data_IF_877728651593
#
_entry.id   IF_877728651593
#
_cell.length_a   1.000
_cell.length_b   1.000
_cell.length_c   1.000
_cell.angle_alpha   90.00
_cell.angle_beta   90.00
_cell.angle_gamma   90.00
#
_symmetry.space_group_name_H-M   'P 1'
#
loop_
_entity.id
_entity.type
_entity.pdbx_description
1 polymer ?
#
# COMPACT_ATOMS: atom_id res chain seq x y z
N UNK A 1 -12.83 -9.71 -24.65
CA UNK A 1 -12.40 -9.08 -23.38
C UNK A 1 -13.37 -8.37 -22.47
N UNK A 2 -14.34 -8.46 -21.33
CA UNK A 2 -15.40 -7.51 -20.52
C UNK A 2 -16.19 -8.44 -19.90
N UNK A 3 -15.33 -9.57 -18.82
CA UNK A 3 -15.80 -10.26 -17.94
C UNK A 3 -16.08 -9.27 -16.77
N UNK A 4 -17.44 -9.23 -16.02
CA UNK A 4 -17.44 -9.05 -14.45
C UNK A 4 -16.08 -8.79 -13.50
N UNK A 5 -15.34 -9.80 -13.80
CA UNK A 5 -14.22 -9.89 -12.82
C UNK A 5 -13.50 -9.03 -13.24
N UNK A 6 -12.91 -8.51 -14.41
CA UNK A 6 -12.33 -7.44 -15.14
C UNK A 6 -12.40 -5.82 -14.72
N UNK A 7 -13.39 -5.78 -14.82
CA UNK A 7 -14.14 -4.70 -14.20
C UNK A 7 -14.11 -4.07 -12.84
N UNK A 8 -14.47 -5.53 -12.17
CA UNK A 8 -13.84 -5.68 -10.43
C UNK A 8 -12.61 -5.47 -10.14
N UNK A 9 -11.57 -6.24 -11.13
CA UNK A 9 -10.69 -6.17 -10.90
C UNK A 9 -9.69 -4.18 -10.87
N UNK A 10 -10.55 -3.88 -11.75
CA UNK A 10 -9.85 -2.69 -12.47
C UNK A 10 -10.33 -1.36 -11.33
N UNK A 11 -11.40 -1.71 -10.94
CA UNK A 11 -11.99 -1.07 -9.62
C UNK A 11 -11.63 -0.90 -8.47
N UNK A 12 -11.23 -2.35 -8.10
CA UNK A 12 -10.75 -2.69 -6.92
C UNK A 12 -9.09 -1.93 -6.88
N UNK A 13 -9.08 -2.27 -7.83
CA UNK A 13 -7.07 -1.41 -7.73
C UNK A 13 -7.11 0.06 -8.08
N UNK A 14 -8.03 0.71 -8.24
CA UNK A 14 -7.94 1.97 -8.29
C UNK A 14 -8.18 2.79 -7.25
N UNK A 15 -9.34 2.25 -6.21
CA UNK A 15 -10.04 2.36 -5.02
C UNK A 15 -8.51 2.12 -4.21
N UNK A 16 -7.71 0.71 -4.30
CA UNK A 16 -6.94 0.23 -3.13
C UNK A 16 -6.10 1.33 -3.37
N UNK A 17 -5.24 2.17 -4.43
CA UNK A 17 -4.35 2.89 -4.77
C UNK A 17 -4.68 4.06 -4.44
N UNK A 18 -5.81 4.68 -4.11
CA UNK A 18 -6.72 5.82 -3.94
C UNK A 18 -6.13 5.96 -2.10
N UNK A 19 -6.49 4.50 -1.63
CA UNK A 19 -6.38 4.43 -0.08
C UNK A 19 -4.83 4.83 0.42
N UNK A 20 -3.86 4.04 -0.76
CA UNK A 20 -2.57 4.27 -0.14
C UNK A 20 -2.30 5.76 -0.26
N UNK A 21 -2.56 6.31 -1.30
CA UNK A 21 -2.19 7.61 -1.92
C UNK A 21 -2.34 8.61 -0.69
N UNK A 22 -3.74 8.44 0.19
CA UNK A 22 -4.99 9.26 0.66
C UNK A 22 -3.70 8.85 2.28
N UNK A 23 -3.40 7.89 2.66
CA UNK A 23 -2.16 8.30 3.83
C UNK A 23 -3.38 8.17 5.14
N UNK A 24 -4.20 7.70 5.33
CA UNK A 24 -5.00 7.91 6.20
C UNK A 24 -5.26 7.50 7.38
N UNK A 25 -3.58 6.88 7.38
CA UNK A 25 -3.34 5.84 8.32
C UNK A 25 -3.17 4.50 8.71
N UNK A 26 -2.12 3.73 9.49
CA UNK A 26 -1.88 2.36 9.03
C UNK A 26 -3.01 1.31 9.27
N UNK A 27 -4.32 1.55 10.07
CA UNK A 27 -5.06 0.82 9.57
C UNK A 27 -5.91 1.10 7.78
N UNK A 28 -5.71 1.85 7.57
CA UNK A 28 -6.69 2.07 5.96
C UNK A 28 -5.71 1.69 4.69
N UNK A 29 -3.99 1.80 5.12
CA UNK A 29 -3.12 1.48 4.19
C UNK A 29 -3.24 -0.49 4.24
N UNK A 30 -3.73 -0.82 5.58
CA UNK A 30 -3.55 -2.39 5.74
C UNK A 30 -4.82 -2.73 4.89
N UNK A 31 -6.16 -2.20 5.13
CA UNK A 31 -7.44 -2.38 4.22
C UNK A 31 -7.25 -2.43 2.89
N UNK A 32 -6.36 -1.41 2.24
CA UNK A 32 -6.14 -1.19 1.39
C UNK A 32 -5.19 -2.05 0.60
N UNK A 33 -4.30 -2.88 1.30
CA UNK A 33 -3.47 -4.05 1.05
C UNK A 33 -4.36 -5.22 0.71
N UNK A 34 -5.52 -5.15 1.67
CA UNK A 34 -6.64 -6.70 2.06
C UNK A 34 -7.37 -6.25 0.04
N UNK A 35 -7.84 -5.12 0.02
CA UNK A 35 -8.51 -4.95 -1.20
C UNK A 35 -7.57 -5.83 -2.34
N UNK A 36 -6.57 -5.17 -2.65
CA UNK A 36 -5.42 -5.92 -3.10
C UNK A 36 -5.25 -6.93 -3.64
N UNK A 37 -5.26 -7.85 -2.36
CA UNK A 37 -5.39 -9.52 -2.61
C UNK A 37 -6.40 -9.85 -3.33
N UNK A 38 -7.51 -9.44 -3.05
CA UNK A 38 -8.57 -9.64 -3.99
C UNK A 38 -8.48 -9.40 -5.10
N UNK A 39 -8.26 -8.24 -5.49
CA UNK A 39 -8.20 -8.08 -6.91
C UNK A 39 -6.78 -8.93 -7.54
N UNK A 40 -5.97 -8.96 -6.87
CA UNK A 40 -4.78 -10.13 -7.41
C UNK A 40 -5.57 -11.34 -7.75
N UNK A 41 -6.30 -12.00 -6.93
CA UNK A 41 -6.94 -13.18 -7.22
C UNK A 41 -7.68 -13.48 -8.22
N UNK A 42 -8.40 -12.47 -8.40
CA UNK A 42 -9.84 -12.16 -9.60
C UNK A 42 -9.08 -12.01 -10.87
N UNK A 43 -7.72 -11.24 -10.78
CA UNK A 43 -6.71 -11.13 -12.22
C UNK A 43 -6.23 -12.42 -12.61
N UNK A 44 -5.46 -13.18 -11.54
CA UNK A 44 -5.13 -14.77 -11.50
C UNK A 44 -6.24 -15.46 -11.78
N UNK A 45 -7.45 -15.84 -11.64
CA UNK A 45 -8.29 -16.17 -12.19
C UNK A 45 -8.59 -16.16 -13.65
N UNK A 46 -8.37 -14.63 -13.71
CA UNK A 46 -9.04 -14.25 -14.92
C UNK A 46 -7.67 -14.73 -16.23
N UNK A 47 -6.78 -14.37 -16.00
CA UNK A 47 -5.65 -15.15 -16.73
C UNK A 47 -5.43 -16.46 -17.14
N UNK A 48 -6.28 -17.44 -16.11
CA UNK A 48 -6.04 -19.00 -16.04
C UNK A 48 -6.91 -18.95 -17.28
N UNK A 49 -8.17 -18.21 -16.91
CA UNK A 49 -9.20 -18.60 -18.07
C UNK A 49 -8.92 -18.45 -19.39
N UNK A 50 -8.04 -17.15 -19.61
CA UNK A 50 -7.42 -16.68 -20.84
C UNK A 50 -6.17 -17.12 -21.42
N UNK A 51 -5.71 -18.11 -20.57
CA UNK A 51 -4.08 -18.62 -20.82
C UNK A 51 -3.25 -17.78 -20.98
N UNK A 52 -3.77 -16.53 -20.22
CA UNK A 52 -1.99 -15.40 -20.47
C UNK A 52 -1.59 -15.71 -19.34
N UNK A 53 -0.46 -16.11 -19.30
CA UNK A 53 0.75 -16.50 -18.37
C UNK A 53 1.14 -14.68 -17.63
N UNK A 54 1.44 -14.50 -18.29
CA UNK A 54 2.25 -13.09 -17.81
C UNK A 54 1.15 -12.03 -16.69
N UNK A 55 -0.04 -12.25 -17.23
CA UNK A 55 -1.13 -11.75 -16.39
C UNK A 55 -1.36 -12.35 -15.12
N UNK A 56 -1.12 -13.65 -15.05
CA UNK A 56 -0.90 -14.64 -13.89
C UNK A 56 0.20 -14.79 -12.92
N UNK A 57 1.39 -14.61 -13.76
CA UNK A 57 2.36 -14.42 -13.45
C UNK A 57 2.74 -13.13 -12.52
N UNK A 58 2.35 -11.97 -13.32
CA UNK A 58 2.26 -10.80 -12.65
C UNK A 58 1.79 -10.67 -10.87
N UNK A 59 0.19 -10.81 -11.30
CA UNK A 59 -0.59 -10.81 -10.20
C UNK A 59 -0.44 -11.92 -9.07
N UNK A 60 0.41 -13.29 -9.06
CA UNK A 60 0.47 -14.08 -8.24
C UNK A 60 1.88 -13.22 -7.38
N UNK A 61 2.81 -12.69 -7.99
CA UNK A 61 3.44 -12.07 -7.69
C UNK A 61 3.16 -10.72 -6.27
N UNK A 62 2.55 -10.10 -7.10
CA UNK A 62 1.37 -8.85 -6.57
C UNK A 62 0.94 -9.19 -5.24
N UNK A 63 -0.08 -10.48 -5.40
CA UNK A 63 -0.70 -11.20 -4.17
C UNK A 63 -0.04 -11.27 -3.06
N UNK A 64 1.93 -12.02 -3.37
CA UNK A 64 2.58 -11.90 -2.73
C UNK A 64 2.90 -11.01 -1.37
N UNK A 65 3.39 -9.76 -2.14
CA UNK A 65 3.26 -8.43 -2.01
C UNK A 65 2.34 -8.36 -1.32
N UNK A 66 1.09 -8.26 -2.03
CA UNK A 66 -0.07 -7.57 -0.96
C UNK A 66 -0.54 -8.13 0.58
N UNK A 67 -0.48 -9.36 0.41
CA UNK A 67 -0.75 -10.36 1.56
C UNK A 67 0.60 -9.87 2.79
N UNK A 68 1.81 -9.83 2.16
CA UNK A 68 3.07 -9.16 3.19
C UNK A 68 2.49 -7.74 3.93
N UNK A 69 2.30 -6.69 2.84
CA UNK A 69 1.68 -5.45 2.62
C UNK A 69 0.05 -5.68 4.24
N UNK A 70 -0.89 -6.67 4.48
CA UNK A 70 -1.58 -6.96 5.16
C UNK A 70 -0.65 -7.24 6.50
N UNK A 71 0.02 -8.44 6.76
CA UNK A 71 0.86 -8.81 7.99
C UNK A 71 1.72 -7.59 8.26
N UNK A 72 1.88 -6.21 7.45
CA UNK A 72 3.23 -5.23 7.79
C UNK A 72 1.93 -4.71 8.74
N UNK A 73 1.40 -4.27 8.01
CA UNK A 73 0.07 -2.87 8.50
C UNK A 73 -0.81 -2.82 9.38
N UNK A 74 -1.59 -4.49 9.15
CA UNK A 74 -2.25 -4.67 10.09
C UNK A 74 -2.17 -5.92 11.48
N UNK A 75 -1.21 -6.52 11.07
CA UNK A 75 -0.93 -7.91 11.72
C UNK A 75 0.68 -8.12 12.30
N UNK A 76 1.23 -6.58 12.27
CA UNK A 76 2.65 -6.94 13.11
C UNK A 76 2.77 -5.80 14.01
N UNK A 77 2.80 -6.40 15.41
CA UNK A 77 2.98 -5.42 16.86
C UNK A 77 4.60 -4.28 16.74
N UNK A 78 5.21 -5.28 16.17
CA UNK A 78 6.87 -4.61 16.44
C UNK A 78 6.97 -3.93 15.53
N UNK A 79 6.44 -3.75 14.31
CA UNK A 79 6.70 -2.50 13.34
C UNK A 79 5.77 -1.20 13.46
N UNK A 80 4.68 -1.65 14.87
CA UNK A 80 4.33 -0.30 15.36
C UNK A 80 4.85 0.77 15.75
N UNK A 81 5.95 0.02 16.42
CA UNK A 81 6.84 0.61 17.65
C UNK A 81 7.74 1.05 16.67
N UNK A 82 8.16 0.72 15.43
CA UNK A 82 9.40 0.92 15.16
C UNK A 82 9.01 2.35 14.02
N UNK A 83 7.82 2.72 13.43
CA UNK A 83 6.96 3.50 12.92
C UNK A 83 6.72 4.78 13.80
N UNK A 84 6.09 4.30 14.79
CA UNK A 84 6.24 5.75 16.08
C UNK A 84 7.18 5.98 15.95
N UNK A 85 8.96 5.15 16.50
CA UNK A 85 9.96 5.79 16.64
C UNK A 85 10.47 6.74 15.18
N UNK A 86 10.00 6.61 14.02
CA UNK A 86 10.42 6.88 13.20
C UNK A 86 9.73 8.23 13.06
N UNK A 87 8.29 8.34 13.16
CA UNK A 87 7.61 9.59 13.30
C UNK A 87 8.37 10.78 14.58
N UNK A 88 8.87 9.95 15.42
CA UNK A 88 9.79 10.70 16.35
C UNK A 88 10.71 11.39 16.43
N UNK A 89 11.43 10.54 15.72
CA UNK A 89 12.96 10.98 14.89
C UNK A 89 12.46 12.05 13.61
N UNK A 90 11.40 11.98 12.80
CA UNK A 90 11.30 13.15 11.87
C UNK A 90 10.56 14.19 12.26
N UNK A 91 9.65 14.37 13.45
CA UNK A 91 8.89 15.22 14.15
C UNK A 91 10.45 16.15 14.61
N UNK A 92 11.10 15.06 15.30
CA UNK A 92 12.54 15.94 15.72
C UNK A 92 13.11 16.61 14.88
N UNK A 93 13.95 16.26 13.55
CA UNK A 93 14.39 16.10 12.45
C UNK A 93 13.91 18.03 12.16
N UNK A 94 12.43 17.75 11.93
CA UNK A 94 12.06 19.36 11.93
C UNK A 94 11.71 20.18 12.65
N UNK A 95 11.61 19.98 13.49
CA UNK A 95 11.45 21.02 14.63
C UNK A 95 13.14 21.46 14.99
N UNK A 96 13.98 20.77 14.98
CA UNK A 96 15.60 21.41 14.35
C UNK A 96 15.71 22.04 13.15
N UNK A 97 14.72 21.60 11.88
CA UNK A 97 15.13 22.61 10.65
C UNK A 97 14.84 23.57 10.79
N UNK A 98 13.36 23.55 11.90
CA UNK A 98 13.15 24.93 11.94
C UNK A 98 13.79 26.12 12.55
N UNK A 99 14.25 25.25 14.14
CA UNK A 99 14.99 26.15 14.78
C UNK A 99 15.76 26.66 14.18
N UNK A 100 16.82 25.92 12.89
CA UNK A 100 18.18 26.42 12.56
C UNK A 100 17.26 27.46 11.62
N UNK A 101 16.52 27.05 10.72
CA UNK A 101 15.69 28.30 10.00
C UNK A 101 15.82 29.97 10.81
N UNK A 102 14.80 29.79 11.46
CA UNK A 102 14.57 30.37 12.16
C UNK A 102 15.99 31.12 13.10
N UNK A 103 17.17 30.41 13.60
CA UNK A 103 18.37 31.21 13.61
C UNK A 103 19.53 31.36 12.70
N UNK A 104 19.39 31.16 11.53
CA UNK A 104 19.65 31.17 10.41
C UNK A 104 19.09 32.62 9.63
N UNK A 105 18.42 33.32 10.01
CA UNK A 105 17.01 34.23 9.50
C UNK A 105 17.71 35.50 8.18
N UNK A 106 16.86 36.00 7.66
CA UNK A 106 17.55 36.10 5.94
C UNK A 106 18.79 37.55 5.97
N UNK A 107 19.38 36.58 5.60
CA UNK A 107 20.49 37.36 5.50
C UNK A 107 20.36 39.27 4.85
#
# INVERSE_FOLDING_TARGET
MDGPLEWFGAAGAFVAAGLIAADLGRRVTGWAFVLFVFVSIAWVIAGLATATWSLVIQNSLLLGVNTWGVWQYLLSPTRKREIEKQEKIAEQAREEAEAEAETAGPA
#
